data_IF_960095032497
#
_entry.id   IF_960095032497
#
_cell.length_a   1.000
_cell.length_b   1.000
_cell.length_c   1.000
_cell.angle_alpha   90.00
_cell.angle_beta   90.00
_cell.angle_gamma   90.00
#
_symmetry.space_group_name_H-M   'P 1'
#
loop_
_entity.id
_entity.type
_entity.pdbx_description
1 polymer ?
2 non-polymer ?
#
# COMPACT_ATOMS: atom_id res chain seq x y z
N UNK A 3 11.07 -2.43 -20.13
CA UNK A 3 12.26 -1.61 -20.01
C UNK A 3 12.59 -1.31 -18.56
N UNK A 4 13.71 -0.64 -18.33
CA UNK A 4 14.18 -0.40 -16.97
C UNK A 4 14.01 1.03 -16.43
N UNK A 5 13.26 1.87 -17.14
CA UNK A 5 12.98 3.22 -16.68
C UNK A 5 11.98 3.25 -15.52
N UNK A 6 12.03 4.28 -14.69
CA UNK A 6 11.27 4.29 -13.45
C UNK A 6 10.05 5.22 -13.42
N UNK A 7 8.90 4.62 -13.11
CA UNK A 7 7.63 5.35 -12.93
C UNK A 7 7.52 6.31 -11.74
N UNK A 8 8.08 5.93 -10.61
CA UNK A 8 7.84 6.63 -9.36
C UNK A 8 8.60 7.91 -9.19
N UNK A 9 7.91 9.00 -8.88
CA UNK A 9 8.57 10.25 -8.77
C UNK A 9 9.06 10.16 -7.38
N UNK A 10 9.84 11.11 -6.94
CA UNK A 10 10.32 11.04 -5.57
C UNK A 10 9.87 12.23 -4.78
N UNK A 11 9.49 12.01 -3.54
CA UNK A 11 9.01 13.08 -2.72
C UNK A 11 9.87 13.13 -1.54
N UNK A 12 10.34 14.32 -1.21
CA UNK A 12 11.01 14.53 0.03
C UNK A 12 10.08 15.46 0.72
N UNK A 13 9.10 14.93 1.41
CA UNK A 13 8.09 15.78 2.01
C UNK A 13 8.25 15.82 3.52
N UNK A 14 8.18 17.02 4.07
CA UNK A 14 8.45 17.21 5.48
C UNK A 14 7.46 16.43 6.29
N UNK A 15 7.89 15.98 7.45
CA UNK A 15 7.03 15.19 8.31
C UNK A 15 5.85 16.07 8.67
N UNK A 16 6.14 17.34 8.94
CA UNK A 16 5.10 18.27 9.34
C UNK A 16 4.10 18.45 8.22
N UNK A 17 4.60 18.62 7.01
CA UNK A 17 3.72 18.78 5.86
C UNK A 17 2.90 17.53 5.65
N UNK A 18 3.55 16.39 5.72
CA UNK A 18 2.88 15.12 5.53
C UNK A 18 1.84 14.90 6.62
N UNK A 19 2.21 15.25 7.85
CA UNK A 19 1.31 15.09 8.98
C UNK A 19 0.08 15.97 8.89
N UNK A 20 0.27 17.23 8.49
CA UNK A 20 -0.84 18.16 8.44
C UNK A 20 -1.90 17.70 7.45
N UNK A 21 -1.46 17.24 6.30
CA UNK A 21 -2.40 16.76 5.30
C UNK A 21 -3.19 15.59 5.84
N UNK A 22 -2.48 14.70 6.52
CA UNK A 22 -3.08 13.53 7.11
C UNK A 22 -4.10 13.90 8.19
N UNK A 23 -3.77 14.88 9.00
CA UNK A 23 -4.73 15.34 9.99
C UNK A 23 -5.95 15.92 9.29
N UNK A 24 -5.70 16.70 8.25
CA UNK A 24 -6.77 17.37 7.52
C UNK A 24 -7.74 16.43 6.83
N UNK A 25 -7.23 15.42 6.16
CA UNK A 25 -8.10 14.46 5.50
C UNK A 25 -8.97 13.68 6.46
N UNK A 26 -8.45 13.39 7.63
CA UNK A 26 -9.18 12.58 8.60
C UNK A 26 -10.46 13.28 8.99
N UNK A 27 -10.39 14.58 9.23
CA UNK A 27 -11.55 15.37 9.57
C UNK A 27 -12.56 15.38 8.44
N UNK A 28 -12.07 15.51 7.21
CA UNK A 28 -12.93 15.46 6.05
C UNK A 28 -13.56 14.09 5.99
N UNK A 29 -12.74 13.08 6.26
CA UNK A 29 -13.21 11.71 6.30
C UNK A 29 -14.25 11.57 7.39
N UNK A 30 -13.98 12.13 8.55
CA UNK A 30 -14.90 12.03 9.65
C UNK A 30 -16.15 12.80 9.35
N UNK A 31 -16.00 13.95 8.77
CA UNK A 31 -17.14 14.81 8.46
C UNK A 31 -18.09 14.17 7.46
N UNK A 32 -17.56 13.49 6.46
CA UNK A 32 -18.42 12.76 5.54
C UNK A 32 -19.17 11.64 6.23
N UNK A 33 -18.45 10.90 7.07
CA UNK A 33 -18.98 9.74 7.76
C UNK A 33 -20.12 10.13 8.66
N UNK A 34 -20.01 11.33 9.20
CA UNK A 34 -21.06 11.90 10.04
C UNK A 34 -22.23 12.23 9.15
N UNK A 35 -22.02 12.07 7.84
CA UNK A 35 -23.07 12.35 6.88
C UNK A 35 -23.27 13.85 6.71
N UNK A 36 -22.22 14.60 7.03
CA UNK A 36 -22.20 16.06 6.89
C UNK A 36 -22.16 16.53 5.43
N UNK A 37 -22.75 17.69 5.19
CA UNK A 37 -22.71 18.32 3.88
C UNK A 37 -21.34 18.89 3.62
N UNK A 38 -20.78 18.60 2.46
CA UNK A 38 -19.51 19.18 2.07
C UNK A 38 -19.57 20.68 1.89
N UNK A 39 -20.64 21.16 1.28
CA UNK A 39 -20.82 22.59 1.04
C UNK A 39 -20.86 23.30 2.39
N UNK A 40 -21.45 22.63 3.36
CA UNK A 40 -21.61 23.16 4.71
C UNK A 40 -20.28 23.42 5.38
N UNK A 41 -19.30 22.56 5.10
CA UNK A 41 -18.05 22.58 5.83
C UNK A 41 -17.31 23.89 5.65
N UNK A 42 -16.67 24.33 6.72
CA UNK A 42 -15.92 25.57 6.73
C UNK A 42 -14.53 25.33 7.29
N UNK A 43 -13.58 26.14 6.85
CA UNK A 43 -12.19 25.98 7.21
C UNK A 43 -11.96 26.14 8.70
N UNK A 44 -12.68 27.07 9.32
CA UNK A 44 -12.51 27.30 10.74
C UNK A 44 -12.89 26.06 11.53
N UNK A 45 -14.04 25.46 11.21
CA UNK A 45 -14.44 24.25 11.89
C UNK A 45 -13.48 23.09 11.63
N UNK A 46 -13.03 22.96 10.39
CA UNK A 46 -12.13 21.90 10.03
C UNK A 46 -10.81 22.04 10.77
N UNK A 47 -10.26 23.24 10.76
CA UNK A 47 -9.03 23.50 11.48
C UNK A 47 -9.17 23.39 13.01
N UNK A 48 -10.25 23.95 13.55
CA UNK A 48 -10.48 23.84 14.98
C UNK A 48 -10.68 22.37 15.36
N UNK A 49 -11.34 21.64 14.49
CA UNK A 49 -11.57 20.25 14.71
C UNK A 49 -10.31 19.49 14.40
N UNK A 50 -9.61 19.96 13.42
CA UNK A 50 -8.40 19.27 12.96
C UNK A 50 -7.12 19.66 13.68
N UNK A 51 -7.18 20.65 14.54
CA UNK A 51 -6.00 21.04 15.30
C UNK A 51 -4.83 21.41 14.39
N UNK A 52 -5.12 22.17 13.35
CA UNK A 52 -4.09 22.67 12.45
C UNK A 52 -4.11 24.18 12.45
N UNK A 53 -2.94 24.79 12.28
CA UNK A 53 -2.84 26.23 12.35
C UNK A 53 -3.66 26.82 11.21
N UNK A 54 -4.55 27.77 11.45
CA UNK A 54 -5.26 28.25 10.27
C UNK A 54 -4.35 29.00 9.39
N UNK A 55 -3.34 29.62 9.96
CA UNK A 55 -2.35 30.21 9.08
C UNK A 55 -1.72 29.17 8.17
N UNK A 56 -1.43 28.00 8.72
CA UNK A 56 -0.75 26.95 7.98
C UNK A 56 -1.56 26.45 6.81
N UNK A 57 -2.86 26.33 7.00
CA UNK A 57 -3.73 25.75 6.00
C UNK A 57 -3.77 26.55 4.70
N UNK A 58 -3.94 27.86 4.83
CA UNK A 58 -4.10 28.73 3.68
C UNK A 58 -2.89 28.77 2.78
N UNK A 59 -1.71 28.77 3.37
CA UNK A 59 -0.50 28.91 2.58
C UNK A 59 -0.33 27.74 1.62
N UNK A 60 -0.70 26.54 2.07
CA UNK A 60 -0.62 25.36 1.20
C UNK A 60 -1.71 25.29 0.14
N UNK A 61 -2.96 25.60 0.51
CA UNK A 61 -4.06 25.53 -0.44
C UNK A 61 -5.12 26.60 -0.22
N UNK A 62 -5.69 27.10 -1.31
CA UNK A 62 -6.77 28.07 -1.22
C UNK A 62 -8.07 27.53 -0.59
N UNK A 63 -8.49 26.33 -0.98
CA UNK A 63 -9.79 25.82 -0.56
C UNK A 63 -9.78 24.38 -0.04
N UNK A 64 -10.83 24.03 0.69
CA UNK A 64 -10.95 22.76 1.41
C UNK A 64 -10.84 21.56 0.49
N UNK A 65 -11.32 21.72 -0.74
CA UNK A 65 -11.34 20.64 -1.71
C UNK A 65 -9.94 20.20 -2.07
N UNK A 66 -8.97 21.06 -1.81
CA UNK A 66 -7.57 20.77 -2.13
C UNK A 66 -7.03 19.58 -1.35
N UNK A 67 -7.47 19.45 -0.11
CA UNK A 67 -7.10 18.34 0.77
C UNK A 67 -7.41 17.02 0.11
N UNK A 68 -8.58 16.94 -0.46
CA UNK A 68 -9.00 15.77 -1.22
C UNK A 68 -8.07 15.60 -2.41
N UNK A 69 -7.62 16.72 -2.95
CA UNK A 69 -6.69 16.70 -4.08
C UNK A 69 -5.38 16.04 -3.69
N UNK A 70 -4.87 16.42 -2.53
CA UNK A 70 -3.64 15.86 -2.00
C UNK A 70 -3.77 14.36 -1.72
N UNK A 71 -4.90 13.96 -1.18
CA UNK A 71 -5.12 12.56 -0.86
C UNK A 71 -5.03 11.72 -2.12
N UNK A 72 -5.66 12.20 -3.19
CA UNK A 72 -5.64 11.49 -4.45
C UNK A 72 -4.22 11.39 -4.93
N UNK A 73 -3.48 12.47 -4.72
CA UNK A 73 -2.06 12.51 -5.09
C UNK A 73 -1.23 11.50 -4.30
N UNK A 74 -1.56 11.34 -3.02
CA UNK A 74 -0.82 10.42 -2.16
C UNK A 74 -0.95 8.99 -2.65
N UNK A 75 -2.17 8.61 -3.02
CA UNK A 75 -2.43 7.26 -3.50
C UNK A 75 -1.62 7.04 -4.75
N UNK A 77 1.26 8.16 -5.45
CA UNK A 77 2.59 7.83 -5.03
C UNK A 77 2.77 6.40 -4.64
N UNK A 78 1.77 5.80 -4.01
CA UNK A 78 1.86 4.42 -3.66
C UNK A 78 1.61 3.66 -4.89
N UNK A 79 0.78 4.20 -5.75
CA UNK A 79 0.41 3.44 -6.91
C UNK A 79 1.65 3.31 -7.70
N UNK A 80 2.33 4.41 -7.90
CA UNK A 80 3.52 4.40 -8.70
C UNK A 80 4.50 3.45 -8.11
N UNK A 81 4.62 3.49 -6.80
CA UNK A 81 5.53 2.59 -6.17
C UNK A 81 5.09 1.21 -6.48
N UNK A 82 3.83 0.93 -6.27
CA UNK A 82 3.34 -0.42 -6.53
C UNK A 82 3.55 -0.82 -7.99
N UNK A 83 3.43 0.15 -8.89
CA UNK A 83 3.46 -0.09 -10.33
C UNK A 83 4.77 -0.66 -10.81
N UNK A 84 5.86 -0.16 -10.26
CA UNK A 84 7.20 -0.60 -10.58
C UNK A 84 7.47 -2.03 -10.16
N UNK A 85 6.82 -2.47 -9.12
CA UNK A 85 7.08 -3.74 -8.50
C UNK A 85 6.27 -4.88 -9.06
N UNK A 86 5.58 -4.65 -10.14
CA UNK A 86 4.88 -5.70 -10.87
C UNK A 86 5.40 -5.80 -12.30
N UNK A 87 5.44 -7.01 -12.82
CA UNK A 87 5.81 -7.19 -14.22
C UNK A 87 4.71 -6.51 -15.03
N UNK A 88 5.09 -5.72 -16.02
CA UNK A 88 4.11 -4.89 -16.71
C UNK A 88 3.46 -5.62 -17.86
N UNK A 89 2.24 -6.06 -17.64
CA UNK A 89 1.42 -6.69 -18.66
C UNK A 89 0.05 -6.07 -18.51
N UNK A 90 -0.76 -6.13 -19.56
CA UNK A 90 -2.01 -5.41 -19.54
C UNK A 90 -2.87 -5.92 -18.39
N UNK A 91 -2.94 -7.24 -18.27
CA UNK A 91 -3.71 -7.83 -17.19
C UNK A 91 -3.09 -7.41 -15.87
N UNK A 92 -1.76 -7.37 -15.85
CA UNK A 92 -1.05 -7.03 -14.63
C UNK A 92 -1.35 -5.63 -14.15
N UNK A 93 -1.31 -4.67 -15.08
CA UNK A 93 -1.64 -3.29 -14.74
C UNK A 93 -3.08 -3.15 -14.29
N UNK A 94 -3.97 -3.87 -14.94
CA UNK A 94 -5.39 -3.76 -14.64
C UNK A 94 -5.64 -4.14 -13.20
N UNK A 95 -5.04 -5.24 -12.77
CA UNK A 95 -5.28 -5.75 -11.44
C UNK A 95 -4.83 -4.75 -10.40
N UNK A 96 -3.70 -4.10 -10.62
CA UNK A 96 -3.21 -3.15 -9.66
C UNK A 96 -4.13 -1.96 -9.49
N UNK A 97 -4.65 -1.49 -10.59
CA UNK A 97 -5.57 -0.40 -10.56
C UNK A 97 -6.77 -0.85 -9.84
N UNK A 98 -7.28 -2.00 -10.20
CA UNK A 98 -8.47 -2.47 -9.57
C UNK A 98 -8.32 -2.48 -8.10
N UNK A 99 -7.29 -3.16 -7.64
CA UNK A 99 -6.98 -3.27 -6.23
C UNK A 99 -7.04 -1.97 -5.51
N UNK A 100 -6.75 -0.92 -6.22
CA UNK A 100 -6.68 0.37 -5.64
C UNK A 100 -8.05 0.93 -5.53
N UNK A 101 -8.93 0.63 -6.44
CA UNK A 101 -10.26 1.15 -6.30
C UNK A 101 -10.89 0.47 -5.11
N UNK A 102 -10.56 -0.77 -4.92
CA UNK A 102 -11.09 -1.57 -3.83
C UNK A 102 -10.55 -1.17 -2.45
N UNK A 103 -9.25 -0.88 -2.41
CA UNK A 103 -8.56 -0.45 -1.20
C UNK A 103 -9.06 0.90 -0.70
N UNK A 104 -9.43 1.77 -1.62
CA UNK A 104 -9.70 3.17 -1.34
C UNK A 104 -11.16 3.57 -1.47
N UNK A 105 -12.06 2.68 -1.06
CA UNK A 105 -13.49 2.91 -1.20
C UNK A 105 -13.92 4.15 -0.43
N UNK A 106 -13.32 4.36 0.73
CA UNK A 106 -13.64 5.51 1.55
C UNK A 106 -13.29 6.81 0.84
N UNK A 107 -12.15 6.83 0.18
CA UNK A 107 -11.69 8.02 -0.51
C UNK A 107 -12.64 8.40 -1.62
N UNK A 108 -13.07 7.40 -2.37
CA UNK A 108 -13.95 7.62 -3.51
C UNK A 108 -15.30 8.19 -3.07
N UNK A 109 -15.85 7.72 -1.98
CA UNK A 109 -17.10 8.28 -1.53
C UNK A 109 -16.95 9.73 -1.22
N UNK A 110 -15.77 10.11 -0.76
CA UNK A 110 -15.49 11.49 -0.41
C UNK A 110 -15.35 12.29 -1.68
N UNK A 111 -14.92 11.62 -2.72
CA UNK A 111 -14.65 12.30 -3.93
C UNK A 111 -15.96 12.73 -4.50
N UNK A 112 -16.99 11.93 -4.35
CA UNK A 112 -18.27 12.28 -4.88
C UNK A 112 -18.96 13.24 -3.95
N UNK A 113 -18.95 12.95 -2.67
CA UNK A 113 -19.50 13.82 -1.67
C UNK A 113 -18.85 15.16 -1.85
N UNK A 114 -17.54 15.08 -1.98
CA UNK A 114 -16.70 16.19 -2.29
C UNK A 114 -17.12 16.93 -3.52
N UNK A 115 -17.41 16.18 -4.56
CA UNK A 115 -17.65 16.75 -5.84
C UNK A 115 -16.33 17.00 -6.45
N UNK A 116 -15.38 16.14 -6.15
CA UNK A 116 -14.04 16.34 -6.61
C UNK A 116 -13.68 15.42 -7.71
N UNK A 117 -14.61 15.16 -8.60
CA UNK A 117 -14.36 14.35 -9.76
C UNK A 117 -13.45 14.99 -10.77
N UNK A 118 -13.69 16.24 -11.11
CA UNK A 118 -12.95 16.82 -12.19
C UNK A 118 -11.54 16.99 -11.80
N UNK A 119 -11.30 16.91 -10.52
CA UNK A 119 -9.96 16.92 -9.98
C UNK A 119 -9.34 15.57 -10.09
N UNK A 120 -10.10 14.54 -9.88
CA UNK A 120 -9.55 13.22 -9.95
C UNK A 120 -9.06 12.96 -11.34
N UNK A 121 -9.83 13.34 -12.32
CA UNK A 121 -9.57 13.06 -13.71
C UNK A 121 -8.30 13.74 -14.22
N UNK A 122 -8.12 14.98 -13.82
CA UNK A 122 -6.99 15.77 -14.26
C UNK A 122 -5.69 15.24 -13.79
N UNK A 123 -5.61 14.96 -12.50
CA UNK A 123 -4.45 14.36 -11.86
C UNK A 123 -4.22 12.91 -12.28
N UNK A 124 -5.24 12.10 -12.21
CA UNK A 124 -5.09 10.74 -12.57
C UNK A 124 -4.92 10.63 -14.04
N UNK A 125 -5.16 11.70 -14.75
CA UNK A 125 -5.03 11.65 -16.17
C UNK A 125 -3.70 12.19 -16.46
N UNK A 126 -3.25 13.06 -15.60
CA UNK A 126 -1.90 13.54 -15.64
C UNK A 126 -0.89 12.46 -15.32
N UNK A 127 -1.20 11.61 -14.35
CA UNK A 127 -0.27 10.54 -14.01
C UNK A 127 -0.14 9.62 -15.15
N UNK A 128 -1.26 9.27 -15.74
CA UNK A 128 -1.27 8.33 -16.83
C UNK A 128 -0.49 8.80 -18.01
N UNK A 129 -0.60 10.07 -18.31
CA UNK A 129 0.06 10.53 -19.48
C UNK A 129 1.49 10.37 -19.21
N UNK A 130 1.86 10.74 -18.01
CA UNK A 130 3.27 10.82 -17.64
C UNK A 130 3.93 9.46 -17.62
N UNK A 131 3.26 8.48 -17.05
CA UNK A 131 3.79 7.12 -17.03
C UNK A 131 3.92 6.60 -18.44
N UNK A 132 2.93 6.91 -19.27
CA UNK A 132 2.89 6.41 -20.64
C UNK A 132 4.08 6.90 -21.46
N UNK A 133 4.45 8.16 -21.28
CA UNK A 133 5.58 8.71 -21.99
C UNK A 133 6.86 7.99 -21.60
N UNK A 134 6.99 7.67 -20.33
CA UNK A 134 8.18 7.04 -19.77
C UNK A 134 8.41 5.67 -20.39
N UNK A 135 7.32 4.98 -20.63
CA UNK A 135 7.37 3.65 -21.23
C UNK A 135 7.43 3.81 -22.74
N UNK A 136 7.40 5.06 -23.19
CA UNK A 136 7.50 5.38 -24.61
C UNK A 136 6.18 5.31 -25.34
N UNK A 137 5.13 4.98 -24.61
CA UNK A 137 3.82 4.78 -25.23
C UNK A 137 3.12 6.04 -25.69
N UNK A 138 2.47 5.93 -26.82
CA UNK A 138 1.86 7.09 -27.42
C UNK A 138 0.43 6.85 -27.71
N UNK A 139 -0.38 7.72 -27.14
CA UNK A 139 -1.74 7.87 -27.54
C UNK A 139 -1.65 8.87 -28.63
N UNK A 140 -2.48 8.76 -29.63
CA UNK A 140 -2.43 9.74 -30.67
C UNK A 140 -3.07 10.97 -30.20
N UNK A 141 -4.30 10.90 -29.75
CA UNK A 141 -4.74 12.04 -29.03
C UNK A 141 -4.35 11.85 -27.61
N UNK A 142 -3.42 12.67 -27.20
CA UNK A 142 -2.80 12.52 -25.92
C UNK A 142 -3.44 13.37 -24.88
N UNK A 143 -4.68 13.76 -25.09
CA UNK A 143 -5.40 14.47 -24.10
C UNK A 143 -6.56 13.61 -23.86
N UNK A 144 -6.91 12.91 -24.89
CA UNK A 144 -8.14 12.24 -24.90
C UNK A 144 -7.96 10.91 -24.29
N UNK A 146 -5.73 9.85 -22.07
CA UNK A 146 -5.40 9.88 -20.67
C UNK A 146 -6.58 10.31 -19.91
N UNK A 147 -7.19 11.38 -20.33
CA UNK A 147 -8.46 11.79 -19.76
C UNK A 147 -9.58 10.76 -19.90
N UNK A 148 -9.69 10.13 -21.06
CA UNK A 148 -10.73 9.14 -21.25
C UNK A 148 -10.53 7.96 -20.31
N UNK A 149 -9.29 7.52 -20.20
CA UNK A 149 -8.94 6.46 -19.29
C UNK A 149 -9.20 6.89 -17.85
N UNK A 150 -8.96 8.15 -17.57
CA UNK A 150 -9.23 8.71 -16.26
C UNK A 150 -10.72 8.66 -15.94
N UNK A 151 -11.57 8.80 -16.93
CA UNK A 151 -12.98 8.86 -16.65
C UNK A 151 -13.55 7.51 -16.47
N UNK A 153 -11.95 5.09 -15.05
CA UNK A 153 -11.54 4.71 -13.71
C UNK A 153 -12.53 5.19 -12.66
N UNK A 154 -13.01 6.41 -12.81
CA UNK A 154 -13.99 6.96 -11.89
C UNK A 154 -15.29 6.17 -11.93
N UNK A 155 -15.71 5.81 -13.14
CA UNK A 155 -16.95 5.09 -13.33
C UNK A 155 -16.94 3.74 -12.65
N UNK A 156 -15.78 3.08 -12.69
CA UNK A 156 -15.65 1.77 -12.06
C UNK A 156 -15.89 1.90 -10.56
N UNK A 157 -15.32 2.94 -9.97
CA UNK A 157 -15.50 3.15 -8.55
C UNK A 157 -16.96 3.39 -8.25
N UNK A 158 -17.59 4.24 -9.04
CA UNK A 158 -18.99 4.59 -8.84
C UNK A 158 -19.95 3.43 -9.01
N UNK A 159 -19.77 2.65 -10.07
CA UNK A 159 -20.58 1.46 -10.26
C UNK A 159 -20.26 0.49 -9.13
N UNK A 160 -18.98 0.40 -8.78
CA UNK A 160 -18.56 -0.42 -7.66
C UNK A 160 -19.12 0.08 -6.34
N UNK A 161 -19.08 1.39 -6.13
CA UNK A 161 -19.66 1.96 -4.92
C UNK A 161 -21.16 1.75 -4.86
N UNK A 162 -21.83 2.01 -5.97
CA UNK A 162 -23.29 1.95 -6.04
C UNK A 162 -23.88 0.57 -5.80
N UNK A 163 -23.20 -0.47 -6.28
CA UNK A 163 -23.74 -1.82 -6.21
C UNK A 163 -23.68 -2.49 -4.84
N UNK A 164 -24.82 -3.02 -4.42
CA UNK A 164 -24.92 -3.84 -3.21
C UNK A 164 -24.10 -5.11 -3.39
N UNK A 165 -24.12 -5.65 -4.60
CA UNK A 165 -23.38 -6.85 -4.94
C UNK A 165 -21.90 -6.53 -4.92
N UNK A 166 -21.08 -7.54 -4.67
CA UNK A 166 -19.64 -7.35 -4.56
C UNK A 166 -18.90 -8.18 -5.59
N UNK A 167 -17.81 -7.63 -6.09
CA UNK A 167 -17.09 -8.22 -7.21
C UNK A 167 -15.65 -8.55 -6.86
N UNK A 168 -15.22 -9.74 -7.21
CA UNK A 168 -13.81 -10.10 -7.12
C UNK A 168 -13.06 -9.49 -8.30
N UNK A 169 -11.76 -9.35 -8.16
CA UNK A 169 -10.96 -8.78 -9.22
C UNK A 169 -11.03 -9.60 -10.49
N UNK A 170 -11.04 -10.91 -10.33
CA UNK A 170 -11.06 -11.81 -11.47
C UNK A 170 -12.34 -11.60 -12.25
N UNK A 171 -13.43 -11.35 -11.52
CA UNK A 171 -14.70 -11.04 -12.15
C UNK A 171 -14.62 -9.75 -12.95
N UNK A 172 -13.99 -8.74 -12.36
CA UNK A 172 -13.89 -7.44 -12.99
C UNK A 172 -13.10 -7.50 -14.28
N UNK A 173 -12.03 -8.28 -14.28
CA UNK A 173 -11.22 -8.41 -15.47
C UNK A 173 -12.04 -9.04 -16.58
N UNK A 174 -12.82 -10.05 -16.23
CA UNK A 174 -13.66 -10.70 -17.22
C UNK A 174 -14.69 -9.72 -17.75
N UNK A 175 -15.35 -9.00 -16.84
CA UNK A 175 -16.30 -7.99 -17.24
C UNK A 175 -15.63 -6.88 -18.03
N UNK A 176 -14.50 -6.40 -17.53
CA UNK A 176 -13.83 -5.30 -18.19
C UNK A 176 -13.46 -5.77 -19.58
N UNK A 177 -13.04 -7.00 -19.67
CA UNK A 177 -12.76 -7.56 -20.96
C UNK A 177 -14.05 -7.88 -21.67
N UNK A 178 -15.08 -8.22 -20.93
CA UNK A 178 -16.38 -8.41 -21.56
C UNK A 178 -16.72 -7.16 -22.34
N UNK A 179 -16.53 -6.01 -21.74
CA UNK A 179 -16.95 -4.74 -22.32
C UNK A 179 -16.14 -4.38 -23.55
N UNK A 180 -14.84 -4.60 -23.48
CA UNK A 180 -13.93 -4.25 -24.57
C UNK A 180 -14.26 -5.03 -25.83
N UNK A 181 -14.66 -6.29 -25.65
CA UNK A 181 -15.08 -7.09 -26.79
C UNK A 181 -16.28 -6.42 -27.41
N UNK A 182 -17.14 -5.89 -26.54
CA UNK A 182 -18.37 -5.20 -26.94
C UNK A 182 -18.06 -3.83 -27.52
N UNK A 183 -16.90 -3.28 -27.21
CA UNK A 183 -16.55 -1.94 -27.66
C UNK A 183 -15.59 -1.96 -28.82
N UNK A 184 -15.50 -3.09 -29.52
CA UNK A 184 -14.60 -3.22 -30.66
C UNK A 184 -15.38 -3.49 -31.94
N UNK B 3 7.13 14.10 17.64
CA UNK B 3 8.32 14.34 16.82
C UNK B 3 7.98 14.40 15.34
N UNK B 4 8.85 15.03 14.56
CA UNK B 4 8.64 15.18 13.13
C UNK B 4 9.90 14.75 12.42
N UNK B 5 10.19 13.46 12.53
CA UNK B 5 11.34 12.86 11.89
C UNK B 5 10.84 11.81 10.92
N UNK B 6 11.37 11.81 9.72
CA UNK B 6 10.92 10.88 8.73
C UNK B 6 11.58 9.58 8.99
N UNK B 7 10.78 8.51 9.00
CA UNK B 7 11.31 7.22 9.26
C UNK B 7 11.49 6.49 7.96
N UNK B 8 10.83 6.95 6.92
CA UNK B 8 10.96 6.31 5.64
C UNK B 8 12.30 6.67 5.09
N UNK B 9 12.82 5.81 4.24
CA UNK B 9 14.07 6.05 3.59
C UNK B 9 13.87 5.86 2.12
N UNK B 10 13.96 6.92 1.35
CA UNK B 10 13.97 6.74 -0.08
C UNK B 10 14.70 5.47 -0.21
N UNK B 11 14.32 4.64 -1.14
CA UNK B 11 14.99 3.38 -1.28
C UNK B 11 15.40 3.28 -2.69
N UNK B 12 16.48 3.96 -3.04
CA UNK B 12 16.91 4.00 -4.43
C UNK B 12 17.43 2.67 -4.87
N UNK B 13 16.85 2.18 -5.97
CA UNK B 13 17.19 0.89 -6.54
C UNK B 13 16.61 0.91 -7.94
N UNK B 14 17.23 0.23 -8.87
CA UNK B 14 16.79 0.34 -10.23
C UNK B 14 15.67 -0.59 -10.50
N UNK B 15 15.04 -0.43 -11.63
CA UNK B 15 13.93 -1.32 -11.99
C UNK B 15 14.44 -2.74 -12.17
N UNK B 16 15.67 -2.86 -12.69
CA UNK B 16 16.22 -4.16 -13.00
C UNK B 16 16.35 -5.02 -11.75
N UNK B 17 16.88 -4.44 -10.68
CA UNK B 17 17.01 -5.16 -9.44
C UNK B 17 15.65 -5.52 -8.86
N UNK B 18 14.75 -4.55 -8.85
CA UNK B 18 13.39 -4.80 -8.40
C UNK B 18 12.67 -5.79 -9.29
N UNK B 19 12.86 -5.66 -10.59
CA UNK B 19 12.19 -6.52 -11.55
C UNK B 19 12.58 -7.98 -11.39
N UNK B 20 13.87 -8.23 -11.22
CA UNK B 20 14.34 -9.60 -11.04
C UNK B 20 13.77 -10.19 -9.76
N UNK B 21 13.65 -9.38 -8.73
CA UNK B 21 12.98 -9.79 -7.51
C UNK B 21 11.50 -10.11 -7.68
N UNK B 22 10.76 -9.29 -8.40
CA UNK B 22 9.34 -9.48 -8.58
C UNK B 22 9.02 -10.74 -9.33
N UNK B 23 9.95 -11.15 -10.16
CA UNK B 23 9.73 -12.28 -11.00
C UNK B 23 10.23 -13.50 -10.34
N UNK B 24 11.24 -13.34 -9.53
CA UNK B 24 11.71 -14.40 -8.64
C UNK B 24 10.76 -14.73 -7.50
N UNK B 25 10.27 -13.76 -6.75
CA UNK B 25 9.33 -14.07 -5.68
C UNK B 25 8.00 -14.49 -6.20
N UNK B 26 7.62 -13.91 -7.30
CA UNK B 26 6.29 -14.13 -7.78
C UNK B 26 6.15 -15.53 -8.31
N UNK B 27 7.26 -16.23 -8.49
CA UNK B 27 7.19 -17.54 -9.05
C UNK B 27 7.25 -18.50 -7.94
N UNK B 28 7.85 -18.06 -6.87
CA UNK B 28 7.92 -18.85 -5.66
C UNK B 28 6.54 -19.07 -5.09
N UNK B 29 5.75 -18.01 -5.10
CA UNK B 29 4.41 -18.04 -4.59
C UNK B 29 3.58 -19.01 -5.38
N UNK B 30 3.86 -19.14 -6.65
CA UNK B 30 3.14 -20.06 -7.51
C UNK B 30 3.41 -21.47 -7.05
N UNK B 31 4.66 -21.74 -6.69
CA UNK B 31 5.03 -23.07 -6.26
C UNK B 31 4.26 -23.41 -4.99
N UNK B 32 4.17 -22.46 -4.11
CA UNK B 32 3.45 -22.70 -2.90
C UNK B 32 2.06 -23.00 -3.31
N UNK B 33 1.45 -22.04 -3.97
CA UNK B 33 0.05 -22.13 -4.36
C UNK B 33 -0.17 -23.43 -5.11
N UNK B 34 0.91 -23.96 -5.66
CA UNK B 34 0.88 -25.14 -6.51
C UNK B 34 1.12 -26.42 -5.72
N UNK B 35 1.01 -26.31 -4.40
CA UNK B 35 1.07 -27.46 -3.53
C UNK B 35 2.36 -28.28 -3.63
N UNK B 36 3.50 -27.61 -3.64
CA UNK B 36 4.75 -28.33 -3.60
C UNK B 36 5.64 -27.88 -2.45
N UNK B 37 6.37 -28.78 -1.85
CA UNK B 37 7.23 -28.49 -0.72
C UNK B 37 8.32 -27.53 -1.03
N UNK B 38 8.69 -26.74 -0.05
CA UNK B 38 9.70 -25.74 -0.25
C UNK B 38 11.01 -26.37 -0.50
N UNK B 39 11.28 -27.47 0.17
CA UNK B 39 12.56 -28.10 0.04
C UNK B 39 12.81 -28.50 -1.39
N UNK B 40 11.76 -28.80 -2.10
CA UNK B 40 11.86 -29.45 -3.37
C UNK B 40 12.08 -28.49 -4.50
N UNK B 41 12.41 -27.27 -4.16
CA UNK B 41 12.56 -26.27 -5.17
C UNK B 41 14.02 -26.10 -5.48
N UNK B 42 14.45 -26.55 -6.64
CA UNK B 42 15.81 -26.34 -7.10
C UNK B 42 15.95 -24.92 -7.60
N UNK B 43 17.16 -24.39 -7.54
CA UNK B 43 17.42 -23.04 -8.02
C UNK B 43 17.17 -22.95 -9.52
N UNK B 44 17.65 -23.93 -10.24
CA UNK B 44 17.42 -23.98 -11.65
C UNK B 44 15.94 -23.91 -11.89
N UNK B 45 15.20 -24.64 -11.11
CA UNK B 45 13.77 -24.67 -11.27
C UNK B 45 13.22 -23.26 -11.13
N UNK B 46 13.57 -22.59 -10.05
CA UNK B 46 13.11 -21.23 -9.82
C UNK B 46 13.63 -20.21 -10.83
N UNK B 47 14.92 -20.26 -11.09
CA UNK B 47 15.55 -19.25 -11.94
C UNK B 47 15.04 -19.25 -13.37
N UNK B 48 14.83 -20.44 -13.92
CA UNK B 48 14.34 -20.56 -15.29
C UNK B 48 12.94 -19.98 -15.49
N UNK B 49 12.04 -20.29 -14.57
CA UNK B 49 10.65 -19.86 -14.65
C UNK B 49 10.53 -18.35 -14.61
N UNK B 50 11.42 -17.73 -13.86
CA UNK B 50 11.34 -16.30 -13.59
C UNK B 50 12.04 -15.51 -14.68
N UNK B 51 12.54 -16.21 -15.69
CA UNK B 51 13.29 -15.55 -16.73
C UNK B 51 14.46 -14.84 -16.07
N UNK B 52 15.10 -15.54 -15.14
CA UNK B 52 16.26 -15.01 -14.44
C UNK B 52 17.48 -15.89 -14.68
N UNK B 53 18.59 -15.27 -15.06
CA UNK B 53 19.85 -15.97 -15.17
C UNK B 53 20.34 -16.34 -13.78
N UNK B 54 20.95 -17.51 -13.65
CA UNK B 54 21.42 -17.97 -12.36
C UNK B 54 22.46 -17.03 -11.79
N UNK B 55 23.34 -16.53 -12.66
CA UNK B 55 24.41 -15.66 -12.24
C UNK B 55 23.85 -14.39 -11.62
N UNK B 56 22.77 -13.89 -12.20
CA UNK B 56 22.11 -12.72 -11.66
C UNK B 56 21.52 -13.01 -10.30
N UNK B 57 20.87 -14.16 -10.16
CA UNK B 57 20.33 -14.58 -8.87
C UNK B 57 21.44 -14.80 -7.86
N UNK B 58 22.48 -15.51 -8.29
CA UNK B 58 23.61 -15.83 -7.45
C UNK B 58 24.39 -14.60 -7.01
N UNK B 59 24.61 -13.66 -7.92
CA UNK B 59 25.31 -12.45 -7.50
C UNK B 59 24.47 -11.67 -6.51
N UNK B 60 23.21 -11.43 -6.85
CA UNK B 60 22.25 -10.82 -5.92
C UNK B 60 21.83 -11.68 -4.73
N UNK B 61 21.48 -12.94 -4.99
CA UNK B 61 20.92 -13.81 -3.94
C UNK B 61 21.77 -15.04 -3.67
N UNK B 62 22.23 -15.21 -2.44
CA UNK B 62 22.86 -16.45 -2.02
C UNK B 62 21.93 -17.66 -2.01
N UNK B 63 20.72 -17.48 -1.51
CA UNK B 63 19.78 -18.59 -1.33
C UNK B 63 18.36 -18.22 -1.74
N UNK B 64 17.55 -19.23 -2.02
CA UNK B 64 16.15 -19.02 -2.38
C UNK B 64 15.40 -18.37 -1.26
N UNK B 65 15.71 -18.76 -0.04
CA UNK B 65 15.02 -18.28 1.14
C UNK B 65 15.24 -16.79 1.22
N UNK B 66 16.33 -16.34 0.61
CA UNK B 66 16.72 -14.94 0.61
C UNK B 66 15.73 -14.00 -0.09
N UNK B 67 15.05 -14.48 -1.12
CA UNK B 67 14.04 -13.64 -1.78
C UNK B 67 12.90 -13.33 -0.83
N UNK B 68 12.51 -14.31 -0.04
CA UNK B 68 11.46 -14.12 0.95
C UNK B 68 11.87 -13.09 1.99
N UNK B 69 13.13 -13.11 2.40
CA UNK B 69 13.58 -12.11 3.33
C UNK B 69 13.45 -10.77 2.67
N UNK B 70 13.86 -10.71 1.41
CA UNK B 70 13.76 -9.50 0.60
C UNK B 70 12.32 -9.08 0.39
N UNK B 71 11.43 -10.00 0.19
CA UNK B 71 10.05 -9.64 0.03
C UNK B 71 9.50 -9.11 1.30
N UNK B 72 9.92 -9.70 2.41
CA UNK B 72 9.55 -9.17 3.70
C UNK B 72 10.12 -7.77 3.83
N UNK B 73 11.36 -7.60 3.39
CA UNK B 73 12.01 -6.30 3.45
C UNK B 73 11.29 -5.29 2.56
N UNK B 74 10.88 -5.73 1.38
CA UNK B 74 10.11 -4.91 0.46
C UNK B 74 8.75 -4.54 1.02
N UNK B 75 8.10 -5.49 1.68
CA UNK B 75 6.79 -5.26 2.29
C UNK B 75 6.83 -4.21 3.40
N UNK B 77 8.64 -1.74 3.47
CA UNK B 77 8.84 -0.46 2.80
C UNK B 77 7.55 0.35 2.70
N UNK B 78 6.45 -0.30 2.46
CA UNK B 78 5.25 0.46 2.41
C UNK B 78 4.95 0.97 3.78
N UNK B 79 5.14 0.13 4.77
CA UNK B 79 4.70 0.42 6.12
C UNK B 79 5.26 1.74 6.60
N UNK B 80 6.53 1.96 6.31
CA UNK B 80 7.19 3.20 6.71
C UNK B 80 6.56 4.40 6.01
N UNK B 81 6.26 4.27 4.72
CA UNK B 81 5.75 5.39 3.97
C UNK B 81 4.42 5.84 4.56
N UNK B 82 3.53 4.90 4.77
CA UNK B 82 2.28 5.17 5.48
C UNK B 82 2.53 5.55 6.93
N UNK B 83 3.54 4.94 7.54
CA UNK B 83 3.72 5.03 8.98
C UNK B 83 3.91 6.47 9.35
N UNK B 84 4.73 7.19 8.59
CA UNK B 84 4.89 8.61 8.83
C UNK B 84 3.57 9.32 8.58
N UNK B 85 2.88 8.94 7.52
CA UNK B 85 1.64 9.59 7.16
C UNK B 85 0.52 9.43 8.19
N UNK B 86 0.37 8.23 8.74
CA UNK B 86 -0.72 7.98 9.66
C UNK B 86 -0.59 8.83 10.91
N UNK B 87 -1.71 9.23 11.49
CA UNK B 87 -1.68 9.91 12.76
C UNK B 87 -1.16 8.91 13.78
N UNK B 88 -0.28 9.36 14.66
CA UNK B 88 0.40 8.44 15.56
C UNK B 88 -0.28 8.28 16.90
N UNK B 89 -0.84 7.11 17.11
CA UNK B 89 -1.36 6.70 18.40
C UNK B 89 -0.95 5.25 18.51
N UNK B 90 -0.99 4.71 19.73
CA UNK B 90 -0.58 3.34 19.90
C UNK B 90 -1.50 2.45 19.08
N UNK B 91 -2.76 2.83 19.02
CA UNK B 91 -3.74 2.06 18.30
C UNK B 91 -3.59 2.19 16.81
N UNK B 92 -3.22 3.36 16.37
CA UNK B 92 -3.07 3.60 14.95
C UNK B 92 -1.91 2.78 14.45
N UNK B 93 -0.82 2.78 15.21
CA UNK B 93 0.31 1.96 14.88
C UNK B 93 -0.13 0.51 14.94
N UNK B 94 -0.90 0.18 15.96
CA UNK B 94 -1.43 -1.16 16.09
C UNK B 94 -2.38 -1.45 14.94
N UNK B 95 -3.20 -0.48 14.64
CA UNK B 95 -4.18 -0.62 13.58
C UNK B 95 -3.53 -0.55 12.22
N UNK B 96 -2.41 0.14 12.15
CA UNK B 96 -1.61 0.18 10.95
C UNK B 96 -1.00 -1.19 10.73
N UNK B 97 -0.54 -1.80 11.81
CA UNK B 97 -0.01 -3.15 11.75
C UNK B 97 -1.07 -4.15 11.34
N UNK B 98 -2.28 -4.01 11.86
CA UNK B 98 -3.32 -4.98 11.59
C UNK B 98 -3.64 -5.04 10.11
N UNK B 99 -3.72 -3.87 9.49
CA UNK B 99 -3.99 -3.75 8.06
C UNK B 99 -2.89 -4.38 7.22
N UNK B 100 -1.66 -4.29 7.70
CA UNK B 100 -0.52 -4.95 7.05
C UNK B 100 -0.63 -6.47 7.07
N UNK B 101 -0.98 -7.04 8.22
CA UNK B 101 -1.17 -8.49 8.29
C UNK B 101 -2.37 -8.95 7.46
N UNK B 102 -3.44 -8.20 7.51
CA UNK B 102 -4.63 -8.62 6.85
C UNK B 102 -4.57 -8.38 5.37
N UNK B 103 -3.73 -7.45 4.96
CA UNK B 103 -3.46 -7.23 3.54
C UNK B 103 -2.55 -8.22 2.80
N UNK B 104 -1.61 -8.87 3.45
CA UNK B 104 -0.97 -9.98 2.79
C UNK B 104 -0.93 -11.23 3.59
N UNK B 105 -1.80 -12.12 3.20
CA UNK B 105 -1.95 -13.37 3.88
C UNK B 105 -1.08 -14.29 3.18
N UNK B 106 -0.80 -14.04 1.92
CA UNK B 106 -0.04 -14.96 1.11
C UNK B 106 1.41 -14.99 1.47
N UNK B 107 1.91 -13.88 1.95
CA UNK B 107 3.26 -13.84 2.41
C UNK B 107 3.41 -14.76 3.59
N UNK B 108 2.63 -14.54 4.62
CA UNK B 108 2.80 -15.24 5.88
C UNK B 108 2.73 -16.76 5.73
N UNK B 109 1.80 -17.24 4.90
CA UNK B 109 1.74 -18.66 4.63
C UNK B 109 3.02 -19.10 3.97
N UNK B 110 3.51 -18.28 3.05
CA UNK B 110 4.80 -18.54 2.42
C UNK B 110 5.92 -18.51 3.45
N UNK B 111 5.84 -17.56 4.37
CA UNK B 111 6.90 -17.39 5.37
C UNK B 111 7.03 -18.60 6.30
N UNK B 112 5.91 -19.06 6.84
CA UNK B 112 5.89 -20.26 7.65
C UNK B 112 6.26 -21.48 6.83
N UNK B 113 5.84 -21.45 5.57
CA UNK B 113 6.02 -22.54 4.65
C UNK B 113 7.50 -22.82 4.42
N UNK B 114 8.28 -21.75 4.33
CA UNK B 114 9.70 -21.83 4.08
C UNK B 114 10.50 -21.97 5.37
N UNK B 115 9.81 -22.02 6.50
CA UNK B 115 10.49 -22.03 7.78
C UNK B 115 11.34 -20.78 7.87
N UNK B 116 10.76 -19.66 7.47
CA UNK B 116 11.46 -18.40 7.41
C UNK B 116 11.14 -17.52 8.61
N UNK B 117 10.59 -18.12 9.65
CA UNK B 117 10.08 -17.36 10.78
C UNK B 117 11.18 -16.58 11.46
N UNK B 118 12.34 -17.20 11.59
CA UNK B 118 13.47 -16.52 12.21
C UNK B 118 13.93 -15.31 11.41
N UNK B 119 13.94 -15.45 10.08
CA UNK B 119 14.31 -14.36 9.18
C UNK B 119 13.36 -13.19 9.29
N UNK B 120 12.08 -13.49 9.39
CA UNK B 120 11.11 -12.44 9.49
C UNK B 120 11.43 -11.67 10.76
N UNK B 121 11.71 -12.41 11.83
CA UNK B 121 11.98 -11.82 13.13
C UNK B 121 13.22 -10.95 13.07
N UNK B 122 14.24 -11.45 12.40
CA UNK B 122 15.48 -10.70 12.29
C UNK B 122 15.24 -9.42 11.53
N UNK B 123 14.56 -9.53 10.40
CA UNK B 123 14.25 -8.37 9.59
C UNK B 123 13.31 -7.36 10.24
N UNK B 124 12.17 -7.85 10.72
CA UNK B 124 11.16 -6.98 11.29
C UNK B 124 11.63 -6.26 12.54
N UNK B 125 12.32 -6.97 13.41
CA UNK B 125 12.74 -6.42 14.69
C UNK B 125 13.70 -5.25 14.49
N UNK B 126 14.60 -5.38 13.54
CA UNK B 126 15.55 -4.34 13.29
C UNK B 126 14.94 -3.03 12.94
N UNK B 127 13.85 -3.07 12.22
CA UNK B 127 13.12 -1.88 11.84
C UNK B 127 12.38 -1.38 13.03
N UNK B 128 12.07 -2.23 13.98
CA UNK B 128 11.40 -1.75 15.14
C UNK B 128 12.37 -0.99 15.93
N UNK B 129 13.61 -1.39 15.87
CA UNK B 129 14.54 -0.68 16.68
C UNK B 129 14.69 0.61 15.96
N UNK B 130 15.31 0.53 14.81
CA UNK B 130 15.55 1.71 14.01
C UNK B 130 14.44 2.69 14.11
N UNK B 131 13.20 2.30 13.90
CA UNK B 131 12.20 3.30 14.01
C UNK B 131 12.20 3.94 15.36
N UNK B 132 12.37 3.15 16.40
CA UNK B 132 12.24 3.73 17.71
C UNK B 132 13.42 4.61 17.99
N UNK B 133 14.54 4.30 17.39
CA UNK B 133 15.67 5.19 17.62
C UNK B 133 15.44 6.55 16.99
N UNK B 134 14.86 6.55 15.79
CA UNK B 134 14.50 7.77 15.09
C UNK B 134 13.45 8.56 15.85
N UNK B 135 12.54 7.85 16.50
CA UNK B 135 11.40 8.46 17.16
C UNK B 135 11.61 8.73 18.64
N UNK B 136 12.83 8.53 19.12
CA UNK B 136 13.13 8.80 20.52
C UNK B 136 12.27 8.01 21.52
N UNK B 137 12.15 6.71 21.32
CA UNK B 137 11.53 5.84 22.30
C UNK B 137 12.56 4.95 22.98
N UNK B 138 12.33 4.64 24.24
CA UNK B 138 13.35 3.97 25.02
C UNK B 138 12.92 2.62 25.55
N UNK B 139 13.82 1.65 25.43
CA UNK B 139 13.51 0.27 25.69
C UNK B 139 14.17 -0.37 26.91
N UNK B 140 13.34 -0.86 27.80
CA UNK B 140 13.84 -1.54 28.96
C UNK B 140 15.10 -2.22 28.55
N UNK B 141 15.03 -3.05 27.53
CA UNK B 141 16.19 -3.83 27.17
C UNK B 141 16.71 -3.67 25.77
N UNK B 142 17.89 -3.11 25.71
CA UNK B 142 18.56 -2.91 24.44
C UNK B 142 17.92 -3.70 23.30
N UNK B 143 17.72 -4.99 23.47
CA UNK B 143 17.47 -5.88 22.35
C UNK B 143 16.55 -7.04 22.59
N UNK B 144 15.62 -6.91 23.49
CA UNK B 144 14.72 -7.98 23.75
C UNK B 144 13.30 -7.54 23.56
N UNK B 146 12.27 -5.50 21.38
CA UNK B 146 12.06 -5.63 19.97
C UNK B 146 11.65 -7.03 19.61
N UNK B 147 12.49 -8.01 19.81
CA UNK B 147 12.04 -9.32 19.45
C UNK B 147 10.67 -9.61 19.98
N UNK B 148 10.34 -9.17 21.18
CA UNK B 148 9.02 -9.47 21.69
C UNK B 148 7.92 -8.95 20.80
N UNK B 149 8.04 -7.70 20.36
CA UNK B 149 6.99 -7.16 19.50
C UNK B 149 6.92 -7.92 18.18
N UNK B 150 8.07 -8.20 17.60
CA UNK B 150 8.10 -8.88 16.34
C UNK B 150 7.65 -10.28 16.49
N UNK B 151 8.08 -10.95 17.54
CA UNK B 151 7.70 -12.32 17.71
C UNK B 151 6.25 -12.30 17.96
N UNK B 153 4.08 -10.14 16.71
CA UNK B 153 3.38 -9.91 15.50
C UNK B 153 3.27 -11.20 14.74
N UNK B 154 4.39 -11.83 14.53
CA UNK B 154 4.41 -13.05 13.78
C UNK B 154 3.42 -14.00 14.31
N UNK B 155 3.28 -14.06 15.60
CA UNK B 155 2.40 -15.03 16.15
C UNK B 155 1.02 -14.56 16.00
N UNK B 156 0.86 -13.28 15.73
CA UNK B 156 -0.47 -12.78 15.54
C UNK B 156 -0.85 -13.16 14.18
N UNK B 157 0.09 -13.02 13.29
CA UNK B 157 -0.19 -13.36 11.91
C UNK B 157 -0.63 -14.81 11.81
N UNK B 158 0.04 -15.66 12.57
CA UNK B 158 -0.15 -17.11 12.53
C UNK B 158 -1.53 -17.53 12.97
N UNK B 159 -2.03 -16.93 14.01
CA UNK B 159 -3.30 -17.31 14.56
C UNK B 159 -4.33 -17.00 13.55
N UNK B 160 -4.33 -15.77 13.08
CA UNK B 160 -5.28 -15.34 12.09
C UNK B 160 -5.42 -16.29 10.93
N UNK B 161 -4.32 -16.80 10.47
CA UNK B 161 -4.34 -17.58 9.27
C UNK B 161 -4.77 -18.97 9.53
N UNK B 162 -4.99 -19.30 10.77
CA UNK B 162 -5.18 -20.68 11.10
C UNK B 162 -6.61 -20.85 11.49
N UNK B 163 -7.21 -19.75 11.88
CA UNK B 163 -8.56 -19.79 12.30
C UNK B 163 -9.46 -19.73 11.10
N UNK B 164 -10.46 -20.58 11.08
CA UNK B 164 -11.52 -20.41 10.08
C UNK B 164 -12.15 -19.03 10.03
N UNK B 165 -12.30 -18.42 11.21
CA UNK B 165 -13.04 -17.18 11.38
C UNK B 165 -12.34 -15.99 10.74
N UNK B 166 -13.12 -14.93 10.49
CA UNK B 166 -12.59 -13.69 9.94
C UNK B 166 -12.64 -12.60 11.01
N UNK B 167 -11.50 -11.98 11.26
CA UNK B 167 -11.44 -11.01 12.32
C UNK B 167 -11.27 -9.61 11.74
N UNK B 168 -12.24 -8.77 12.02
CA UNK B 168 -12.16 -7.38 11.60
C UNK B 168 -11.14 -6.75 12.49
N UNK B 169 -10.63 -5.60 12.08
CA UNK B 169 -9.62 -4.88 12.83
C UNK B 169 -10.16 -4.52 14.19
N UNK B 170 -11.44 -4.14 14.22
CA UNK B 170 -12.09 -3.78 15.44
C UNK B 170 -12.08 -5.01 16.31
N UNK B 171 -12.27 -6.14 15.65
CA UNK B 171 -12.28 -7.41 16.32
C UNK B 171 -10.91 -7.70 16.93
N UNK B 172 -9.87 -7.60 16.12
CA UNK B 172 -8.51 -7.87 16.59
C UNK B 172 -8.00 -6.89 17.63
N UNK B 173 -8.26 -5.61 17.41
CA UNK B 173 -7.76 -4.56 18.29
C UNK B 173 -8.33 -4.74 19.68
N UNK B 174 -9.58 -5.17 19.73
CA UNK B 174 -10.22 -5.49 20.99
C UNK B 174 -9.49 -6.64 21.64
N UNK B 175 -9.09 -7.61 20.82
CA UNK B 175 -8.36 -8.78 21.29
C UNK B 175 -7.01 -8.43 21.88
N UNK B 176 -6.31 -7.55 21.20
CA UNK B 176 -4.99 -7.22 21.59
C UNK B 176 -5.03 -6.41 22.83
N UNK B 177 -6.18 -6.33 23.45
CA UNK B 177 -6.31 -5.43 24.56
C UNK B 177 -6.87 -6.19 25.72
N UNK B 178 -7.64 -7.22 25.42
CA UNK B 178 -8.05 -8.11 26.46
C UNK B 178 -6.78 -8.66 27.00
N UNK B 179 -5.86 -8.95 26.12
CA UNK B 179 -4.59 -9.57 26.47
C UNK B 179 -3.68 -8.65 27.25
N UNK B 180 -3.44 -7.48 26.72
CA UNK B 180 -2.60 -6.55 27.41
C UNK B 180 -3.04 -6.40 28.81
N UNK B 181 -4.34 -6.41 29.04
CA UNK B 181 -4.90 -6.33 30.38
C UNK B 181 -4.45 -7.52 31.20
N UNK B 182 -4.34 -8.67 30.57
CA UNK B 182 -3.99 -9.91 31.24
C UNK B 182 -2.56 -9.90 31.76
N UNK B 183 -1.63 -9.37 30.96
CA UNK B 183 -0.25 -9.26 31.37
C UNK B 183 -0.11 -8.23 32.49
N UNK B 184 -1.11 -7.37 32.61
CA UNK B 184 -1.10 -6.34 33.64
C UNK B 184 -0.25 -5.17 33.19
#
# INVERSE_FOLDING_TARGET
XNNYVKVHQPLNVDLRTQKTQTKLYTVLERFYVEDRTFESISIKDLCEQARVSRATFYRHHKEIIQVIEVQILRTXQYFSLEFDQIILTKENIQRLILRTIQKNPLLFQVIFWSRAENIFIDVVSGEILRISLLKEVSFSDSKFXPNCFARXILSLAAEIQQSNKDYTNDQLVELIQEAARFLQK
XNNYVKVHQPLNVDLRTQKTQTKLYTVLERFYVEDRTFESISIKDLCEQARVSRATFYRHHKEIIQVIEVQILRTXQYFSLEFDQIILTKENIQRLILRTIQKNPLLFQVIFWSRAENIFIDVVSGEILRISLLKEVSFSDSKFXPNCFARXILSLAAEIQQSNKDYTNDQLVELIQEAARFLQK
#
